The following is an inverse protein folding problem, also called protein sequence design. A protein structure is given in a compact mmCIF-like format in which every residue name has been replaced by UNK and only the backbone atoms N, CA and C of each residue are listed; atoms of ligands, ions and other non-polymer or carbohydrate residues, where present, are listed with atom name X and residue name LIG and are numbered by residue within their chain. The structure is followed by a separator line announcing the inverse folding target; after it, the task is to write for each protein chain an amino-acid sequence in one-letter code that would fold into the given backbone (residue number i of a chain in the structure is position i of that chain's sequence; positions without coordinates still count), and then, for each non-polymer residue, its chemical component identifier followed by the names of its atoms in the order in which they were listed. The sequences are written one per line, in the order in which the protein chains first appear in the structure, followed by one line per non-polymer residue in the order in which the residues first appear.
data_IF_747487995177
#
_entry.id   IF_747487995177
#
_cell.length_a   1.000
_cell.length_b   1.000
_cell.length_c   1.000
_cell.angle_alpha   90.00
_cell.angle_beta   90.00
_cell.angle_gamma   90.00
#
_symmetry.space_group_name_H-M   'P 1'
#
loop_
_entity.id
_entity.type
_entity.pdbx_description
1 polymer ?
#
# COMPACT_ATOMS: atom_id res chain seq x y z
N UNK A 1 -36.82 -8.81 -72.28
CA UNK A 1 -35.76 -9.15 -71.88
C UNK A 1 -34.88 -8.42 -70.86
N UNK A 2 -34.79 -8.79 -69.83
CA UNK A 2 -34.38 -7.94 -68.27
C UNK A 2 -32.90 -8.33 -67.98
N UNK A 3 -32.38 -7.40 -68.06
CA UNK A 3 -31.31 -7.51 -67.37
C UNK A 3 -30.98 -7.02 -65.71
N UNK A 4 -30.51 -7.97 -65.37
CA UNK A 4 -30.12 -7.49 -63.19
C UNK A 4 -28.92 -6.95 -63.69
N UNK A 5 -28.79 -6.60 -62.30
CA UNK A 5 -27.33 -5.58 -61.25
C UNK A 5 -28.39 -4.78 -60.39
N UNK A 6 -27.43 -4.76 -59.05
CA UNK A 6 -26.48 -5.46 -57.96
C UNK A 6 -27.32 -5.29 -57.27
N UNK A 7 -26.96 -6.29 -56.05
CA UNK A 7 -27.23 -6.38 -54.64
C UNK A 7 -26.03 -5.32 -53.56
N UNK A 8 -26.23 -4.80 -53.06
CA UNK A 8 -24.97 -4.65 -52.23
C UNK A 8 -25.44 -4.24 -50.80
N UNK A 9 -25.49 -5.43 -49.80
CA UNK A 9 -25.62 -5.41 -48.36
C UNK A 9 -24.63 -4.71 -47.61
N UNK A 10 -24.98 -3.91 -46.73
CA UNK A 10 -24.00 -3.20 -45.70
C UNK A 10 -24.02 -4.27 -44.59
N UNK A 11 -22.72 -4.68 -44.16
CA UNK A 11 -22.22 -5.31 -43.06
C UNK A 11 -22.07 -4.48 -41.95
N UNK A 12 -23.54 -4.39 -40.52
CA UNK A 12 -23.26 -4.39 -39.49
C UNK A 12 -22.34 -4.87 -38.63
N UNK A 13 -21.41 -4.42 -38.93
CA UNK A 13 -20.48 -5.18 -37.30
C UNK A 13 -20.91 -4.23 -36.02
N UNK A 14 -21.87 -4.82 -35.37
CA UNK A 14 -22.38 -4.19 -33.52
C UNK A 14 -21.09 -4.68 -32.68
N UNK A 15 -20.53 -4.11 -32.79
CA UNK A 15 -19.19 -4.07 -31.33
C UNK A 15 -19.90 -4.27 -29.71
N UNK A 16 -20.49 -5.00 -29.42
CA UNK A 16 -21.14 -5.23 -28.45
C UNK A 16 -20.36 -4.41 -26.54
N UNK A 17 -20.39 -3.50 -26.46
CA UNK A 17 -19.50 -2.86 -25.71
C UNK A 17 -20.09 -3.52 -24.51
N UNK A 18 -19.33 -4.49 -23.49
CA UNK A 18 -19.68 -5.39 -22.58
C UNK A 18 -19.31 -4.38 -20.99
N UNK A 19 -20.30 -3.79 -20.93
CA UNK A 19 -19.83 -2.89 -19.33
C UNK A 19 -19.59 -3.46 -18.11
N UNK A 20 -18.22 -3.85 -18.02
CA UNK A 20 -18.31 -4.76 -16.80
C UNK A 20 -18.69 -3.81 -15.35
N UNK A 21 -19.65 -3.70 -14.80
CA UNK A 21 -20.49 -3.09 -13.81
C UNK A 21 -19.68 -3.94 -12.66
N UNK A 22 -18.69 -3.21 -12.16
CA UNK A 22 -18.18 -3.46 -10.80
C UNK A 22 -19.30 -3.81 -9.79
N UNK A 23 -19.68 -4.70 -9.71
CA UNK A 23 -19.99 -5.01 -8.43
C UNK A 23 -19.81 -4.22 -7.24
N UNK A 24 -19.99 -3.02 -6.99
CA UNK A 24 -19.85 -2.44 -5.74
C UNK A 24 -21.18 -3.09 -4.33
N UNK A 25 -20.69 -3.78 -3.91
CA UNK A 25 -21.42 -4.32 -2.70
C UNK A 25 -21.59 -2.94 -1.71
N UNK A 26 -22.18 -2.21 -1.87
CA UNK A 26 -23.43 -1.22 -1.38
C UNK A 26 -23.63 -2.28 0.41
N UNK A 27 -23.03 -1.16 1.51
CA UNK A 27 -23.13 -1.25 2.68
C UNK A 27 -24.91 -1.65 2.73
N UNK A 28 -25.18 -2.79 3.39
CA UNK A 28 -26.76 -2.36 3.92
C UNK A 28 -27.02 -2.38 5.22
N UNK A 29 -27.29 -0.89 4.99
CA UNK A 29 -27.73 0.01 6.13
C UNK A 29 -29.14 -0.49 6.80
N UNK A 30 -28.90 -0.71 7.71
CA UNK A 30 -30.27 -1.50 8.37
C UNK A 30 -30.83 0.21 9.20
N UNK A 31 -32.17 0.29 8.75
CA UNK A 31 -32.97 1.44 8.60
C UNK A 31 -33.38 1.41 10.42
N UNK A 32 -33.30 2.08 11.14
CA UNK A 32 -33.87 2.43 12.42
C UNK A 32 -35.65 2.05 12.46
N UNK A 33 -36.14 1.42 12.80
CA UNK A 33 -37.95 1.28 12.96
C UNK A 33 -38.03 2.49 13.62
N UNK A 34 -38.54 3.25 12.85
CA UNK A 34 -40.17 4.88 13.61
C UNK A 34 -39.92 4.44 14.44
N UNK A 35 -39.44 5.84 15.55
CA UNK A 35 -39.39 5.85 16.86
C UNK A 35 -40.71 5.55 17.28
N UNK A 36 -41.90 5.60 16.36
CA UNK A 36 -43.60 5.74 17.01
C UNK A 36 -43.56 6.72 17.76
N UNK A 37 -43.27 7.80 17.78
CA UNK A 37 -43.53 9.48 18.52
C UNK A 37 -44.57 9.68 18.34
N UNK A 38 -45.83 9.12 18.62
CA UNK A 38 -47.37 10.01 18.99
C UNK A 38 -47.22 11.15 19.57
N UNK A 39 -47.27 12.24 19.03
CA UNK A 39 -47.72 13.40 19.68
C UNK A 39 -49.05 13.86 19.51
N UNK A 40 -49.80 13.10 18.50
CA UNK A 40 -51.36 13.98 18.50
C UNK A 40 -51.92 14.18 19.62
N UNK A 41 -52.10 12.88 20.59
CA UNK A 41 -52.42 12.87 22.05
C UNK A 41 -52.04 13.90 23.04
N UNK A 42 -50.54 14.57 22.79
CA UNK A 42 -50.39 15.22 23.91
C UNK A 42 -50.22 16.83 23.88
N UNK A 43 -51.00 17.19 23.22
CA UNK A 43 -51.26 18.70 23.22
C UNK A 43 -49.95 19.53 22.71
N UNK A 44 -49.49 20.84 23.43
CA UNK A 44 -48.32 21.46 22.84
C UNK A 44 -47.08 20.63 23.40
N UNK A 45 -46.00 20.26 22.57
CA UNK A 45 -45.09 19.56 23.65
C UNK A 45 -44.46 20.63 23.34
N UNK A 46 -43.26 21.00 24.48
CA UNK A 46 -41.64 21.55 24.10
C UNK A 46 -40.59 20.70 24.83
N UNK A 47 -39.95 21.05 24.07
CA UNK A 47 -38.32 20.04 24.72
C UNK A 47 -37.12 21.39 25.71
N UNK A 48 -37.19 21.73 26.64
CA UNK A 48 -36.69 22.73 27.41
C UNK A 48 -35.32 22.23 27.77
N UNK A 49 -34.23 22.73 27.39
CA UNK A 49 -32.87 22.30 28.29
C UNK A 49 -31.91 23.53 27.23
N UNK A 50 -30.41 23.35 27.63
CA UNK A 50 -29.23 23.78 27.07
C UNK A 50 -28.98 22.41 26.10
N UNK A 51 -29.35 22.92 24.79
CA UNK A 51 -28.97 21.91 23.38
C UNK A 51 -28.17 22.35 22.16
N UNK A 52 -27.29 21.90 22.13
CA UNK A 52 -26.64 21.94 20.44
C UNK A 52 -27.68 21.82 19.50
N UNK A 53 -27.93 20.61 19.23
CA UNK A 53 -29.23 20.09 18.54
C UNK A 53 -29.86 19.00 18.53
N UNK A 54 -31.26 18.66 17.98
CA UNK A 54 -31.48 17.52 18.42
C UNK A 54 -32.07 16.79 17.08
N UNK A 55 -32.16 15.21 16.49
CA UNK A 55 -32.05 14.76 15.54
C UNK A 55 -32.72 13.27 15.94
N UNK A 56 -33.56 12.77 15.29
CA UNK A 56 -34.12 11.19 15.38
C UNK A 56 -33.31 10.62 14.84
N UNK A 57 -32.93 9.39 15.48
CA UNK A 57 -32.02 8.38 14.83
C UNK A 57 -32.36 7.42 13.37
N UNK A 58 -31.90 7.30 12.69
CA UNK A 58 -32.33 6.86 11.37
C UNK A 58 -31.98 6.07 10.96
N UNK A 59 -30.45 5.18 11.19
CA UNK A 59 -29.69 4.07 11.80
C UNK A 59 -29.69 3.46 12.71
N UNK A 60 -29.85 1.93 12.67
CA UNK A 60 -29.21 1.33 13.68
C UNK A 60 -27.34 1.53 13.92
N UNK A 61 -26.96 2.22 15.29
CA UNK A 61 -25.40 2.16 15.54
C UNK A 61 -25.04 3.43 15.33
N UNK A 62 -26.38 4.41 15.20
CA UNK A 62 -25.90 5.70 14.96
C UNK A 62 -25.51 6.49 16.18
N UNK A 63 -24.47 7.15 16.42
CA UNK A 63 -24.04 7.66 18.21
C UNK A 63 -23.83 9.01 17.75
N UNK A 64 -24.83 10.20 18.84
CA UNK A 64 -23.94 11.42 18.87
C UNK A 64 -23.13 11.66 19.31
N UNK A 65 -22.38 10.41 20.27
CA UNK A 65 -21.09 11.02 21.03
C UNK A 65 -19.95 10.47 20.12
N UNK A 66 -19.40 11.42 20.12
CA UNK A 66 -17.91 12.09 19.91
C UNK A 66 -16.97 12.56 20.58
N UNK A 67 -17.60 12.59 21.95
CA UNK A 67 -16.68 13.13 23.22
C UNK A 67 -14.98 12.55 23.64
N UNK A 68 -14.59 13.51 22.60
CA UNK A 68 -13.01 13.11 22.34
C UNK A 68 -12.10 13.35 23.62
N UNK A 69 -12.13 13.20 25.13
CA UNK A 69 -11.29 13.41 26.10
C UNK A 69 -10.29 12.71 25.78
N UNK A 70 -9.64 12.36 25.15
CA UNK A 70 -8.02 11.74 25.60
C UNK A 70 -7.06 12.11 24.33
N UNK A 71 -7.54 12.35 23.10
CA UNK A 71 -6.93 11.94 21.74
C UNK A 71 -6.91 10.88 21.08
N UNK A 72 -7.62 10.17 21.12
CA UNK A 72 -8.33 8.91 20.77
C UNK A 72 -9.45 9.53 19.39
N UNK A 73 -8.92 8.52 18.15
CA UNK A 73 -9.70 9.18 17.08
C UNK A 73 -10.34 7.58 16.83
N UNK A 74 -11.55 8.13 15.86
CA UNK A 74 -12.73 6.78 15.46
C UNK A 74 -11.84 6.51 14.51
N UNK A 75 -12.24 5.59 13.96
CA UNK A 75 -12.53 5.25 12.33
C UNK A 75 -14.48 5.83 11.82
N UNK A 76 -14.29 6.11 10.90
CA UNK A 76 -15.84 6.12 10.67
C UNK A 76 -16.30 5.86 9.48
N UNK A 77 -17.99 5.57 8.87
CA UNK A 77 -18.37 5.23 7.88
C UNK A 77 -19.26 6.17 7.69
N UNK A 78 -19.48 6.61 6.43
CA UNK A 78 -20.85 7.91 5.87
C UNK A 78 -21.68 6.98 5.64
N UNK A 79 -23.13 7.13 6.27
CA UNK A 79 -24.36 6.68 5.71
C UNK A 79 -25.35 7.48 4.46
N UNK A 80 -26.17 6.93 4.10
CA UNK A 80 -26.41 7.45 2.69
C UNK A 80 -27.42 8.91 2.79
N UNK A 81 -27.49 9.20 4.28
CA UNK A 81 -28.13 10.81 4.62
C UNK A 81 -26.82 11.72 5.04
N UNK A 82 -25.60 11.03 4.81
CA UNK A 82 -24.81 12.05 5.35
C UNK A 82 -24.23 12.08 6.70
N UNK A 83 -24.99 11.18 7.31
CA UNK A 83 -24.36 10.90 8.28
C UNK A 83 -23.35 10.09 9.04
N UNK A 84 -22.96 9.99 10.06
CA UNK A 84 -21.52 9.44 10.19
C UNK A 84 -21.71 8.31 11.31
N UNK A 85 -21.59 7.07 10.93
CA UNK A 85 -21.41 5.65 12.32
C UNK A 85 -19.96 6.16 12.93
N UNK A 86 -19.96 5.89 13.74
CA UNK A 86 -18.34 5.65 14.56
C UNK A 86 -18.20 3.78 14.90
N UNK A 87 -17.30 3.27 13.80
CA UNK A 87 -16.33 2.07 14.09
C UNK A 87 -15.99 1.28 14.32
N UNK A 88 -14.94 2.57 15.30
CA UNK A 88 -13.85 1.87 15.83
C UNK A 88 -13.16 3.09 16.94
N UNK A 89 -13.34 3.15 17.60
CA UNK A 89 -12.06 3.91 18.85
C UNK A 89 -10.74 3.26 18.28
N UNK A 90 -9.58 3.79 18.64
CA UNK A 90 -8.64 4.14 18.90
C UNK A 90 -7.97 4.92 20.03
N UNK A 91 -7.47 4.53 21.10
CA UNK A 91 -7.06 4.97 21.65
C UNK A 91 -6.13 5.80 22.26
N UNK A 92 -5.26 5.88 20.63
CA UNK A 92 -4.32 6.95 20.18
C UNK A 92 -5.00 7.38 18.64
N UNK A 93 -3.84 8.13 17.97
CA UNK A 93 -3.76 8.22 16.74
C UNK A 93 -3.84 7.20 15.67
N UNK A 94 -4.92 7.22 14.59
CA UNK A 94 -4.62 6.57 13.17
C UNK A 94 -3.93 7.48 12.54
N UNK A 95 -2.98 7.70 11.71
CA UNK A 95 -2.40 7.97 10.62
C UNK A 95 -2.15 7.40 9.78
N UNK A 96 -2.87 6.73 8.80
CA UNK A 96 -2.72 5.86 7.81
C UNK A 96 -3.55 4.95 7.64
N UNK A 97 -4.55 4.51 6.38
CA UNK A 97 -5.45 3.78 6.21
C UNK A 97 -4.98 2.96 4.72
N UNK A 98 -5.35 1.91 4.26
CA UNK A 98 -5.36 0.98 3.12
C UNK A 98 -6.33 -0.03 2.41
N UNK A 99 -7.03 0.32 1.83
CA UNK A 99 -8.33 -1.25 1.19
C UNK A 99 -6.84 -1.99 1.14
N UNK A 100 -7.32 -3.40 2.00
CA UNK A 100 -6.75 -4.39 1.33
C UNK A 100 -7.43 -5.65 0.10
N UNK A 101 -6.96 -5.47 -0.42
CA UNK A 101 -7.63 -6.47 -1.95
C UNK A 101 -6.57 -7.51 -1.60
N UNK A 102 -7.63 -8.38 -1.88
CA UNK A 102 -7.15 -9.86 -1.76
C UNK A 102 -7.26 -11.42 -3.13
N UNK A 103 -6.95 -11.78 -3.92
CA UNK A 103 -7.70 -12.15 -5.37
C UNK A 103 -8.69 -11.52 -5.55
N UNK A 104 -8.89 -10.39 -5.59
CA UNK A 104 -9.89 -9.27 -5.93
C UNK A 104 -10.84 -8.79 -5.03
N UNK A 105 -10.78 -9.63 -4.16
CA UNK A 105 -11.99 -9.20 -3.39
C UNK A 105 -11.27 -8.12 -1.75
N UNK A 106 -12.21 -7.53 -1.29
CA UNK A 106 -11.78 -6.44 -0.15
C UNK A 106 -12.17 -7.53 0.91
N UNK A 107 -11.25 -7.47 1.19
CA UNK A 107 -10.58 -8.14 2.72
C UNK A 107 -11.23 -7.35 3.74
N UNK A 108 -10.29 -6.29 3.95
CA UNK A 108 -10.74 -5.30 4.79
C UNK A 108 -9.78 -3.48 4.58
N UNK A 109 -9.83 -3.00 5.74
CA UNK A 109 -9.40 -1.84 5.67
C UNK A 109 -7.88 -1.95 6.75
N UNK A 110 -6.94 -2.14 6.00
CA UNK A 110 -5.49 -1.89 7.32
C UNK A 110 -5.73 -0.67 7.68
N UNK A 111 -5.42 -0.45 9.26
CA UNK A 111 -5.41 0.58 9.57
C UNK A 111 -4.17 1.00 10.63
N UNK A 112 -3.35 1.73 10.71
CA UNK A 112 -2.24 1.90 10.96
C UNK A 112 -1.89 3.50 11.85
N UNK A 113 -1.12 3.57 12.98
CA UNK A 113 -0.72 4.65 13.80
C UNK A 113 0.00 4.19 15.23
N UNK A 114 -0.16 5.23 15.99
CA UNK A 114 -0.01 4.64 17.38
C UNK A 114 -0.62 4.61 18.60
N UNK A 115 -1.47 3.89 18.21
CA UNK A 115 -2.52 3.23 19.08
C UNK A 115 -2.23 1.76 19.58
N UNK A 116 -3.03 1.82 20.91
CA UNK A 116 -2.29 0.24 21.64
C UNK A 116 -3.54 -0.58 21.12
N UNK A 117 -4.84 0.21 21.22
CA UNK A 117 -6.11 -0.83 21.07
C UNK A 117 -7.04 -0.31 19.98
N UNK A 118 -7.98 -1.13 18.90
CA UNK A 118 -8.80 -0.35 18.09
C UNK A 118 -10.27 -1.45 18.45
N UNK A 119 -10.79 -0.37 18.54
CA UNK A 119 -12.51 -0.92 19.36
C UNK A 119 -12.65 -1.53 20.42
N UNK A 120 -11.42 -1.58 21.02
CA UNK A 120 -11.34 -2.32 22.60
C UNK A 120 -10.81 -3.68 22.58
N UNK A 121 -10.21 -3.87 21.02
CA UNK A 121 -9.14 -4.97 20.95
C UNK A 121 -7.74 -4.63 20.75
N UNK A 122 -6.65 -5.57 21.92
CA UNK A 122 -5.25 -4.76 21.54
C UNK A 122 -4.93 -5.01 20.49
N UNK A 123 -4.48 -4.15 20.08
CA UNK A 123 -3.56 -3.92 18.59
C UNK A 123 -2.40 -2.74 18.62
N UNK A 124 -1.39 -3.57 18.45
CA UNK A 124 0.19 -2.60 18.60
C UNK A 124 -0.23 -1.80 17.63
N UNK A 125 -0.41 -0.56 17.21
CA UNK A 125 -0.04 0.55 15.98
C UNK A 125 -0.86 -0.24 14.84
N UNK A 126 -1.09 -1.47 14.41
CA UNK A 126 -1.78 -1.94 13.24
C UNK A 126 -3.17 -2.92 13.81
N UNK A 127 -3.66 -2.89 12.56
CA UNK A 127 -4.90 -3.88 12.56
C UNK A 127 -5.34 -3.67 11.53
N UNK A 128 -6.23 -4.89 11.11
CA UNK A 128 -7.29 -5.13 9.75
C UNK A 128 -8.64 -4.95 10.40
N UNK A 129 -9.45 -3.87 9.56
CA UNK A 129 -10.94 -3.72 10.10
C UNK A 129 -11.45 -4.56 8.71
N UNK A 130 -12.34 -5.73 9.19
CA UNK A 130 -13.36 -5.98 8.50
C UNK A 130 -14.34 -4.99 7.75
N UNK A 131 -15.07 -4.82 7.18
CA UNK A 131 -15.81 -3.65 6.56
C UNK A 131 -17.31 -4.58 6.82
N UNK A 132 -17.50 -6.03 6.08
CA UNK A 132 -18.86 -6.45 5.95
C UNK A 132 -19.32 -7.03 7.56
N UNK A 133 -18.08 -7.54 8.28
CA UNK A 133 -18.36 -8.11 9.29
C UNK A 133 -18.36 -7.47 10.71
N UNK A 134 -17.66 -6.42 10.63
CA UNK A 134 -17.15 -4.96 11.62
C UNK A 134 -16.01 -6.05 12.53
N UNK A 135 -15.44 -7.20 12.50
CA UNK A 135 -14.67 -7.00 13.20
C UNK A 135 -13.07 -7.08 12.43
N UNK A 136 -12.55 -6.38 13.93
CA UNK A 136 -11.22 -6.02 14.11
C UNK A 136 -10.61 -7.49 14.39
N UNK A 137 -9.23 -7.56 13.71
CA UNK A 137 -8.19 -8.66 13.67
C UNK A 137 -7.06 -7.59 13.96
N UNK A 138 -6.47 -8.24 15.01
CA UNK A 138 -4.45 -7.33 15.47
C UNK A 138 -3.83 -8.23 14.72
N UNK A 139 -3.13 -6.98 13.96
CA UNK A 139 -1.64 -7.55 12.95
C UNK A 139 -0.78 -7.42 13.94
N UNK A 140 -0.49 -8.50 15.25
CA UNK A 140 0.05 -9.09 15.84
C UNK A 140 2.32 -8.92 15.81
N UNK A 141 2.89 -8.52 15.95
CA UNK A 141 4.38 -9.02 15.50
C UNK A 141 5.05 -7.55 15.64
N UNK A 142 4.50 -6.48 15.30
CA UNK A 142 4.80 -4.81 15.68
C UNK A 142 5.22 -4.58 16.72
N UNK A 143 6.47 -3.58 17.18
CA UNK A 143 6.86 -2.75 18.66
C UNK A 143 7.16 -1.51 18.20
N UNK A 144 5.70 -0.70 18.21
CA UNK A 144 6.51 1.23 18.02
C UNK A 144 4.86 1.55 17.49
N UNK A 145 5.32 2.95 16.49
CA UNK A 145 3.87 3.57 15.34
C UNK A 145 3.91 2.96 13.83
N UNK A 146 3.11 2.51 13.35
CA UNK A 146 2.71 3.05 11.91
C UNK A 146 2.70 4.32 11.38
N UNK A 147 3.12 4.51 10.31
CA UNK A 147 3.23 5.95 10.09
C UNK A 147 2.48 6.12 8.29
N UNK A 148 3.01 5.13 7.59
CA UNK A 148 2.73 4.67 6.20
C UNK A 148 2.36 3.07 6.23
N UNK A 149 0.77 2.83 4.96
CA UNK A 149 0.68 1.83 5.09
C UNK A 149 0.30 1.97 3.65
N UNK A 150 1.16 0.99 3.10
CA UNK A 150 0.55 0.94 1.25
C UNK A 150 -0.04 -0.47 1.03
N UNK A 151 -1.19 -0.59 0.30
CA UNK A 151 -1.60 -1.85 0.16
C UNK A 151 -1.74 -1.89 -1.53
N UNK A 152 -1.02 -3.15 -1.81
CA UNK A 152 -1.01 -3.22 -3.42
C UNK A 152 -1.56 -4.56 -4.08
N UNK A 153 -2.82 -4.09 -4.55
CA UNK A 153 -4.25 -4.88 -4.64
C UNK A 153 -3.19 -5.96 -5.93
N UNK A 154 -2.11 -5.57 -6.61
CA UNK A 154 -1.36 -6.91 -7.50
C UNK A 154 -1.12 -7.86 -6.56
N UNK A 155 -0.33 -7.81 -5.82
CA UNK A 155 0.62 -8.54 -5.35
C UNK A 155 0.02 -9.05 -3.65
N UNK A 156 -1.45 -8.40 -4.03
CA UNK A 156 -1.93 -8.84 -2.10
C UNK A 156 -1.39 -8.50 -0.92
N UNK A 157 0.04 -7.35 -1.44
CA UNK A 157 1.16 -7.48 -0.50
C UNK A 157 0.63 -5.93 0.44
N UNK A 158 0.91 -6.15 1.52
CA UNK A 158 0.89 -4.53 3.01
C UNK A 158 2.07 -4.25 3.20
N UNK A 159 2.72 -3.20 2.64
CA UNK A 159 3.72 -2.47 2.93
C UNK A 159 3.68 -1.58 3.92
N UNK A 160 4.10 -1.61 5.37
CA UNK A 160 4.34 -1.09 6.20
C UNK A 160 5.78 -0.07 6.66
N UNK A 161 5.34 1.25 7.00
CA UNK A 161 6.36 1.88 7.27
C UNK A 161 6.01 2.51 8.82
N UNK A 162 6.91 3.32 9.21
CA UNK A 162 6.78 3.77 10.94
C UNK A 162 8.25 3.89 11.47
N UNK A 163 7.57 3.78 12.48
CA UNK A 163 9.04 4.03 13.68
C UNK A 163 8.58 2.52 14.63
N UNK A 164 9.31 1.79 14.20
CA UNK A 164 8.98 0.05 14.48
C UNK A 164 9.92 -0.89 14.47
N UNK A 165 9.80 -1.40 15.45
CA UNK A 165 10.59 -3.26 15.31
C UNK A 165 9.46 -4.36 15.01
N UNK A 166 10.10 -5.04 14.19
CA UNK A 166 9.20 -6.10 13.89
C UNK A 166 9.87 -7.39 12.95
N UNK A 167 9.74 -8.79 13.50
CA UNK A 167 10.55 -9.94 12.83
C UNK A 167 12.60 -9.23 12.97
N UNK A 168 12.51 -9.54 11.87
CA UNK A 168 14.26 -8.44 11.51
C UNK A 168 14.56 -8.03 11.11
N UNK A 169 13.32 -6.82 10.98
CA UNK A 169 13.21 -5.53 10.27
C UNK A 169 12.98 -4.55 10.94
N UNK A 170 13.57 -3.36 11.06
CA UNK A 170 13.48 -2.19 11.57
C UNK A 170 12.79 -0.57 10.37
N UNK A 171 11.56 -0.11 11.23
CA UNK A 171 11.05 0.74 10.58
C UNK A 171 9.76 0.56 9.24
N UNK A 172 10.30 -0.42 8.69
CA UNK A 172 9.59 -1.19 7.12
C UNK A 172 9.65 -2.80 7.09
N UNK A 173 8.65 -2.84 7.22
CA UNK A 173 8.03 -4.73 6.61
C UNK A 173 6.99 -4.99 5.94
N UNK A 174 6.71 -6.07 5.27
CA UNK A 174 5.65 -6.22 4.48
C UNK A 174 4.77 -7.42 4.92
N UNK A 175 3.81 -7.12 4.63
CA UNK A 175 2.35 -8.16 5.46
C UNK A 175 1.85 -8.69 4.05
N UNK A 176 1.20 -10.40 4.14
CA UNK A 176 0.73 -11.57 3.31
C UNK A 176 -0.13 -11.92 3.51
N UNK A 177 0.30 -13.19 4.02
CA UNK A 177 -0.52 -13.88 4.91
C UNK A 177 0.25 -14.06 6.83
N UNK A 178 0.97 -13.08 6.95
CA UNK A 178 1.91 -13.02 7.87
C UNK A 178 3.04 -12.02 8.03
N UNK A 179 4.03 -11.70 8.92
CA UNK A 179 4.92 -10.77 8.59
C UNK A 179 6.33 -11.23 7.66
N UNK A 180 6.35 -10.53 6.76
CA UNK A 180 7.72 -11.08 5.94
C UNK A 180 8.42 -9.30 5.74
N UNK A 181 10.23 -9.96 6.38
CA UNK A 181 10.92 -9.32 6.17
C UNK A 181 11.18 -8.74 4.60
N UNK A 182 11.37 -7.44 4.63
CA UNK A 182 12.24 -6.99 2.91
C UNK A 182 13.95 -7.62 2.84
N UNK A 183 13.95 -7.35 1.81
CA UNK A 183 15.13 -8.22 1.48
C UNK A 183 16.36 -7.08 2.07
N UNK A 184 16.25 -5.73 2.40
CA UNK A 184 17.23 -4.61 3.16
C UNK A 184 16.98 -4.82 4.38
N UNK A 185 16.06 -5.38 5.42
CA UNK A 185 15.86 -5.50 6.76
C UNK A 185 15.27 -4.12 7.34
N UNK A 186 14.97 -3.48 6.36
CA UNK A 186 14.10 -2.04 6.68
C UNK A 186 15.25 -1.10 7.04
N UNK A 187 15.01 0.05 7.48
CA UNK A 187 15.52 0.68 7.53
C UNK A 187 15.99 1.69 8.76
N UNK A 188 17.16 2.49 8.85
CA UNK A 188 17.78 2.71 10.06
C UNK A 188 17.25 4.42 10.64
N UNK A 189 16.07 4.69 10.05
CA UNK A 189 15.09 5.75 10.32
C UNK A 189 13.70 5.64 9.99
N UNK A 190 12.49 6.45 10.57
CA UNK A 190 11.63 6.44 10.00
C UNK A 190 10.96 6.70 8.87
N UNK A 191 10.30 5.77 8.31
CA UNK A 191 9.39 5.89 7.24
C UNK A 191 8.39 6.36 7.43
N UNK A 192 7.65 7.75 6.58
CA UNK A 192 6.95 8.30 6.67
C UNK A 192 5.99 8.30 5.60
N UNK A 193 6.08 7.74 4.50
CA UNK A 193 5.83 7.35 3.35
C UNK A 193 5.61 6.30 2.28
N UNK A 194 5.07 5.16 1.59
CA UNK A 194 5.06 4.53 1.09
C UNK A 194 4.33 4.87 -0.47
N UNK A 195 5.06 4.11 -1.70
CA UNK A 195 4.08 4.92 -2.85
C UNK A 195 4.49 3.99 -3.84
N UNK A 196 3.66 3.37 -4.63
CA UNK A 196 4.17 2.46 -5.77
C UNK A 196 4.04 3.43 -7.20
N UNK A 197 5.47 2.96 -7.68
CA UNK A 197 5.49 3.93 -8.95
C UNK A 197 5.01 3.11 -10.40
N UNK A 198 4.71 4.20 -11.32
CA UNK A 198 4.31 3.29 -12.99
C UNK A 198 4.80 2.04 -13.55
N UNK A 199 6.15 2.21 -13.06
CA UNK A 199 7.03 0.89 -13.08
C UNK A 199 6.94 -0.41 -12.46
N UNK A 200 6.15 -0.21 -11.16
CA UNK A 200 6.04 -1.41 -10.21
C UNK A 200 6.78 -1.22 -9.20
N UNK A 201 8.06 -0.49 -8.68
CA UNK A 201 9.05 -0.25 -7.65
C UNK A 201 8.15 0.43 -6.64
N UNK A 202 7.97 -0.41 -5.05
CA UNK A 202 7.62 0.42 -3.90
C UNK A 202 8.77 1.60 -3.82
N UNK A 203 8.40 2.49 -3.69
CA UNK A 203 9.08 4.13 -3.07
C UNK A 203 8.84 4.04 -1.39
N UNK A 204 9.96 3.75 -0.68
CA UNK A 204 9.69 4.43 0.63
C UNK A 204 10.31 5.48 1.02
N UNK A 205 9.08 6.58 1.69
CA UNK A 205 9.56 8.37 1.82
C UNK A 205 10.05 8.74 3.77
N UNK A 206 11.19 9.27 3.77
CA UNK A 206 10.93 9.32 5.28
C UNK A 206 12.17 9.73 5.70
N UNK A 207 12.92 9.64 6.81
CA UNK A 207 13.99 10.06 7.09
C UNK A 207 14.98 9.47 7.64
N UNK A 208 15.56 8.62 7.04
CA UNK A 208 16.32 7.81 6.89
C UNK A 208 17.91 7.54 5.74
N UNK A 209 18.78 7.13 6.52
CA UNK A 209 20.14 7.49 5.39
C UNK A 209 20.81 6.07 5.11
N UNK A 210 20.06 4.68 5.93
CA UNK A 210 20.29 3.73 5.54
C UNK A 210 19.51 2.31 5.81
N UNK A 211 20.06 1.26 5.19
CA UNK A 211 18.81 0.26 5.23
C UNK A 211 19.63 -0.79 6.25
N UNK A 212 18.64 -1.63 6.85
CA UNK A 212 19.08 -2.38 8.04
C UNK A 212 19.96 -3.12 7.83
N UNK A 213 20.61 -3.92 6.73
CA UNK A 213 21.25 -4.94 6.64
C UNK A 213 22.52 -4.69 6.01
N UNK A 214 22.70 -3.14 5.30
CA UNK A 214 23.50 -2.98 4.14
C UNK A 214 24.43 -1.57 5.03
N UNK A 215 25.73 -1.31 4.73
CA UNK A 215 26.20 -0.04 5.31
C UNK A 215 25.43 0.97 4.84
N UNK A 216 25.59 1.70 5.00
CA UNK A 216 24.90 3.08 5.28
C UNK A 216 26.25 3.77 4.09
N UNK A 217 26.25 4.29 2.79
CA UNK A 217 26.89 4.70 1.99
C UNK A 217 27.70 5.90 2.76
N UNK A 218 28.82 5.95 3.18
CA UNK A 218 29.90 7.44 3.82
C UNK A 218 29.08 8.11 3.21
N UNK A 219 29.41 8.54 1.59
CA UNK A 219 28.87 9.35 1.10
C UNK A 219 27.28 9.46 0.18
N UNK A 220 26.23 10.56 0.95
CA UNK A 220 25.33 10.43 0.88
C UNK A 220 24.58 10.51 -0.56
N UNK A 221 25.70 10.88 -1.54
CA UNK A 221 25.46 11.75 -3.05
C UNK A 221 25.60 10.95 -3.97
N UNK A 222 26.23 9.16 -3.60
CA UNK A 222 26.39 8.51 -4.71
C UNK A 222 25.55 7.65 -4.70
N UNK A 223 25.43 7.03 -6.13
CA UNK A 223 24.31 5.93 -6.80
C UNK A 223 25.40 4.88 -6.96
N UNK A 224 25.07 3.75 -6.21
CA UNK A 224 25.84 2.19 -6.61
C UNK A 224 25.14 1.90 -8.00
N UNK A 225 25.93 1.61 -9.10
CA UNK A 225 25.40 0.70 -9.77
C UNK A 225 26.01 -0.80 -10.15
N UNK A 226 25.13 -1.54 -9.81
CA UNK A 226 25.78 -3.21 -9.75
C UNK A 226 25.46 -3.27 -11.05
N UNK A 227 27.31 -3.48 -11.54
CA UNK A 227 28.36 -3.86 -12.64
C UNK A 227 27.39 -4.72 -13.04
N UNK A 228 27.54 -6.23 -12.10
CA UNK A 228 27.71 -7.36 -12.25
C UNK A 228 26.39 -7.83 -12.99
N UNK A 229 24.73 -7.18 -12.93
CA UNK A 229 23.66 -7.24 -13.28
C UNK A 229 23.55 -6.50 -14.74
N UNK A 230 24.34 -5.94 -14.74
CA UNK A 230 24.77 -5.16 -16.06
C UNK A 230 25.08 -5.63 -17.16
N UNK A 231 24.74 -4.64 -18.54
CA UNK A 231 24.94 -5.40 -19.95
C UNK A 231 25.94 -4.42 -19.91
N UNK A 232 27.12 -5.61 -20.69
CA UNK A 232 28.86 -5.12 -20.44
C UNK A 232 29.02 -5.37 -22.03
N UNK A 233 29.49 -3.94 -22.77
CA UNK A 233 30.01 -3.79 -23.97
C UNK A 233 31.32 -3.17 -24.14
N UNK A 234 31.96 -4.03 -25.12
CA UNK A 234 33.37 -3.05 -25.33
C UNK A 234 33.87 -3.43 -26.61
N UNK A 235 34.87 -2.28 -27.02
CA UNK A 235 35.54 -2.52 -28.27
C UNK A 235 37.20 -2.59 -28.40
N UNK A 236 37.46 -3.33 -28.93
CA UNK A 236 38.85 -3.51 -29.40
C UNK A 236 39.53 -4.66 -28.48
N UNK A 237 38.61 -5.73 -28.11
CA UNK A 237 38.87 -7.16 -27.14
C UNK A 237 40.40 -7.71 -27.52
N UNK A 238 41.56 -8.22 -26.79
CA UNK A 238 42.62 -8.83 -27.48
C UNK A 238 41.70 -10.13 -27.64
N UNK A 239 42.67 -10.53 -29.05
CA UNK A 239 42.75 -11.99 -29.08
C UNK A 239 42.90 -13.01 -29.16
N UNK A 240 44.00 -12.68 -27.92
CA UNK A 240 44.51 -13.85 -26.56
C UNK A 240 43.57 -14.05 -25.57
N UNK A 241 43.54 -15.96 -25.64
CA UNK A 241 42.68 -17.08 -25.72
C UNK A 241 42.97 -16.25 -23.73
N UNK A 242 41.30 -16.18 -23.39
CA UNK A 242 41.75 -16.19 -22.10
C UNK A 242 41.50 -15.00 -21.29
N UNK A 243 41.92 -13.43 -22.35
CA UNK A 243 42.05 -12.17 -21.84
C UNK A 243 40.85 -11.39 -22.71
N UNK A 244 40.05 -12.15 -23.41
CA UNK A 244 39.09 -10.80 -24.11
C UNK A 244 37.88 -10.92 -23.84
N UNK A 245 37.28 -11.39 -22.42
CA UNK A 245 36.01 -11.13 -21.51
C UNK A 245 36.16 -9.74 -21.13
N UNK A 246 35.11 -9.35 -21.74
CA UNK A 246 35.20 -7.48 -20.76
C UNK A 246 34.65 -7.45 -19.34
N UNK A 247 34.03 -8.90 -18.64
CA UNK A 247 33.11 -8.66 -17.78
C UNK A 247 34.41 -9.45 -16.88
N UNK A 248 35.59 -9.46 -17.14
CA UNK A 248 36.66 -9.74 -15.97
C UNK A 248 37.26 -8.67 -15.56
N UNK A 249 37.05 -7.11 -15.93
CA UNK A 249 36.85 -6.29 -14.81
C UNK A 249 36.35 -5.61 -13.84
N UNK A 250 35.26 -6.66 -14.02
CA UNK A 250 34.39 -6.64 -12.69
C UNK A 250 34.91 -7.20 -11.50
N UNK A 251 35.23 -6.58 -10.12
CA UNK A 251 35.42 -7.29 -9.37
C UNK A 251 36.11 -8.35 -8.74
N UNK A 252 37.06 -8.82 -9.71
CA UNK A 252 38.11 -9.79 -9.94
C UNK A 252 38.90 -9.59 -9.27
N UNK A 253 38.97 -10.79 -7.88
CA UNK A 253 40.07 -11.21 -7.02
C UNK A 253 41.47 -11.91 -7.27
N UNK A 254 41.39 -12.46 -8.32
CA UNK A 254 42.69 -13.13 -8.80
C UNK A 254 43.73 -12.32 -9.63
N UNK A 255 44.51 -13.00 -9.47
CA UNK A 255 45.71 -12.78 -10.05
C UNK A 255 45.33 -12.34 -11.69
N UNK A 256 46.25 -11.60 -12.62
CA UNK A 256 46.33 -11.01 -13.52
C UNK A 256 46.32 -11.71 -14.23
N UNK A 257 45.62 -12.82 -14.54
CA UNK A 257 45.86 -13.94 -15.27
C UNK A 257 44.74 -14.73 -16.46
N UNK A 258 44.49 -15.43 -17.16
CA UNK A 258 43.98 -15.58 -18.23
C UNK A 258 42.75 -16.02 -17.81
N UNK A 259 41.73 -15.53 -17.73
CA UNK A 259 40.19 -16.16 -17.55
C UNK A 259 39.91 -14.55 -16.01
N UNK A 260 40.59 -14.06 -15.84
CA UNK A 260 40.75 -13.36 -14.41
C UNK A 260 40.81 -11.53 -15.30
N UNK A 261 41.80 -11.25 -16.27
CA UNK A 261 41.59 -10.51 -16.71
C UNK A 261 41.28 -9.98 -17.94
N UNK A 262 41.06 -8.62 -18.39
CA UNK A 262 40.41 -8.39 -19.46
C UNK A 262 41.76 -6.99 -20.20
N UNK A 263 41.80 -7.52 -21.60
CA UNK A 263 43.06 -6.63 -22.47
C UNK A 263 42.69 -6.08 -23.57
N UNK A 264 42.51 -4.88 -24.10
CA UNK A 264 42.64 -4.56 -25.55
C UNK A 264 43.54 -4.86 -26.13
N UNK A 265 43.52 -5.21 -27.66
CA UNK A 265 44.09 -5.43 -28.87
C UNK A 265 45.50 -4.36 -28.68
N UNK A 266 46.37 -5.09 -28.92
CA UNK A 266 47.78 -4.29 -28.63
C UNK A 266 47.81 -3.18 -30.03
N UNK A 267 47.92 -1.66 -29.72
CA UNK A 267 48.11 -0.83 -30.31
C UNK A 267 46.55 -0.01 -30.82
N UNK A 268 45.61 -0.74 -30.24
CA UNK A 268 44.01 -0.10 -30.77
C UNK A 268 43.59 0.82 -29.65
N UNK A 269 42.83 1.80 -29.87
CA UNK A 269 41.96 1.87 -29.31
C UNK A 269 40.86 1.80 -28.45
N UNK A 270 40.31 1.43 -28.12
CA UNK A 270 39.58 0.95 -27.11
C UNK A 270 38.33 0.92 -26.22
N UNK A 271 37.13 0.41 -25.84
CA UNK A 271 36.29 1.45 -25.01
C UNK A 271 35.88 -0.11 -23.78
N UNK A 272 35.36 0.27 -22.93
CA UNK A 272 34.62 -0.72 -21.68
C UNK A 272 33.02 0.63 -21.78
N UNK A 273 31.90 -0.47 -21.40
CA UNK A 273 30.86 0.00 -20.99
C UNK A 273 29.79 -0.03 -20.52
N UNK A 274 29.60 -0.55 -19.16
CA UNK A 274 28.63 -0.80 -18.51
C UNK A 274 27.28 -0.16 -18.10
N UNK A 275 26.19 -0.76 -18.43
CA UNK A 275 24.82 -0.02 -18.89
C UNK A 275 24.01 -0.89 -17.66
#
# INVERSE_FOLDING_TARGET
MRPSACLSRPLAFGTTLAIFLSSVSARNFTSAPSPNIDLSGLGRVALAGDFDSISLYTYQGQTQNANFANGSQYLFSQYPDGSFQSLALADAFITTMCPFVSHGELQGVVVGGNFTSLGGVPAQGIALWNANTTKITPLDGLSGSVSAVYCDDESSTVYVGGTFTGGNSTNAIAWVSGWTNLPFAGFNGPVTSITKSSNGSIIFGGSFDGLGNTTTPTNKDVQVINLSAGNITSGASTSTSGFSDPRNIICQTGDDTAGNTWLLEDNTPGFWRGS
#
